data_IF_502697686963
#
_entry.id   IF_502697686963
#
_cell.length_a   1.000
_cell.length_b   1.000
_cell.length_c   1.000
_cell.angle_alpha   90.00
_cell.angle_beta   90.00
_cell.angle_gamma   90.00
#
_symmetry.space_group_name_H-M   'P 1'
#
loop_
_entity.id
_entity.type
_entity.pdbx_description
1 polymer ?
2 non-polymer ?
3 water ?
#
# COMPACT_ATOMS: atom_id res chain seq x y z
N UNK A 1 4.04 37.17 3.08
CA UNK A 1 5.45 37.55 3.16
C UNK A 1 6.03 37.86 1.79
N UNK A 2 5.21 37.69 0.75
CA UNK A 2 5.71 37.84 -0.60
C UNK A 2 6.58 36.71 -1.07
N UNK A 3 6.69 35.62 -0.30
CA UNK A 3 7.50 34.50 -0.72
C UNK A 3 6.77 33.63 -1.75
N UNK A 4 7.54 32.79 -2.44
CA UNK A 4 6.92 31.82 -3.34
C UNK A 4 6.01 30.88 -2.56
N UNK A 5 6.45 30.44 -1.38
CA UNK A 5 5.62 29.56 -0.58
C UNK A 5 4.26 30.19 -0.27
N UNK A 6 4.20 31.51 -0.13
CA UNK A 6 2.92 32.19 0.08
C UNK A 6 2.14 32.39 -1.21
N UNK A 7 2.80 32.35 -2.36
CA UNK A 7 2.17 32.62 -3.64
C UNK A 7 1.59 31.37 -4.26
N UNK A 8 2.29 30.25 -4.16
CA UNK A 8 1.89 29.05 -4.89
C UNK A 8 1.21 28.08 -3.96
N UNK A 9 0.36 27.23 -4.53
CA UNK A 9 -0.37 26.22 -3.78
C UNK A 9 -0.12 24.87 -4.45
N UNK A 10 0.92 24.15 -4.02
CA UNK A 10 1.12 22.78 -4.52
C UNK A 10 -0.06 21.91 -4.12
N UNK A 11 -0.55 21.14 -5.08
CA UNK A 11 -1.65 20.21 -4.84
C UNK A 11 -1.05 18.82 -4.86
N UNK A 12 -1.43 18.00 -3.89
CA UNK A 12 -0.89 16.65 -3.89
C UNK A 12 -1.84 15.68 -4.55
N UNK A 13 -1.30 14.51 -4.87
CA UNK A 13 -2.13 13.43 -5.31
C UNK A 13 -1.54 12.15 -4.75
N UNK A 14 -2.38 11.19 -4.40
CA UNK A 14 -1.88 9.95 -3.80
C UNK A 14 -0.84 9.27 -4.67
N UNK A 15 0.17 8.72 -4.01
CA UNK A 15 1.24 7.99 -4.68
C UNK A 15 0.99 6.52 -4.44
N UNK A 16 1.05 5.72 -5.49
CA UNK A 16 0.97 4.27 -5.34
C UNK A 16 2.37 3.72 -5.57
N UNK A 17 2.89 3.01 -4.58
CA UNK A 17 4.22 2.44 -4.74
C UNK A 17 4.16 0.92 -4.67
N UNK A 18 5.25 0.31 -5.08
CA UNK A 18 5.39 -1.13 -4.99
C UNK A 18 6.09 -1.47 -3.69
N UNK A 19 6.13 -2.76 -3.37
CA UNK A 19 6.72 -3.25 -2.13
C UNK A 19 8.06 -2.57 -1.85
N UNK A 20 8.11 -1.78 -0.78
CA UNK A 20 9.36 -1.31 -0.23
C UNK A 20 10.07 -0.23 -1.01
N UNK A 21 9.50 0.27 -2.10
CA UNK A 21 10.18 1.24 -2.95
C UNK A 21 9.69 2.66 -2.67
N UNK A 22 10.62 3.58 -2.42
CA UNK A 22 10.26 4.99 -2.25
C UNK A 22 10.33 5.67 -3.60
N UNK A 23 9.27 6.34 -4.02
CA UNK A 23 9.28 7.00 -5.33
C UNK A 23 9.85 8.40 -5.26
N UNK A 24 9.97 9.05 -6.40
CA UNK A 24 10.28 10.47 -6.47
C UNK A 24 9.14 11.25 -5.82
N UNK A 25 9.41 12.07 -4.81
CA UNK A 25 8.33 12.86 -4.19
C UNK A 25 7.63 13.77 -5.17
N UNK A 26 8.31 14.17 -6.24
CA UNK A 26 7.65 14.96 -7.28
C UNK A 26 6.40 14.26 -7.81
N UNK A 27 6.39 12.93 -7.77
CA UNK A 27 5.22 12.15 -8.16
C UNK A 27 4.00 12.48 -7.32
N UNK A 28 4.20 13.01 -6.12
CA UNK A 28 3.10 13.34 -5.25
C UNK A 28 2.50 14.70 -5.48
N UNK A 29 3.07 15.48 -6.38
CA UNK A 29 2.62 16.85 -6.62
C UNK A 29 1.88 16.84 -7.95
N UNK A 30 0.59 17.21 -7.89
CA UNK A 30 -0.27 17.16 -9.06
C UNK A 30 0.03 18.31 -10.02
N UNK A 31 0.35 19.50 -9.50
CA UNK A 31 0.43 20.69 -10.34
C UNK A 31 1.84 21.27 -10.43
N UNK A 32 2.85 20.42 -10.65
CA UNK A 32 4.22 20.92 -10.74
C UNK A 32 4.35 22.00 -11.80
N UNK A 33 3.62 21.89 -12.91
CA UNK A 33 3.77 22.89 -13.95
C UNK A 33 3.31 24.26 -13.49
N UNK A 34 2.53 24.33 -12.40
CA UNK A 34 2.12 25.61 -11.85
C UNK A 34 3.26 26.34 -11.17
N UNK A 35 4.28 25.62 -10.76
CA UNK A 35 5.25 26.16 -9.84
C UNK A 35 6.46 26.69 -10.58
N UNK A 36 7.26 27.55 -9.95
CA UNK A 36 8.41 28.13 -10.65
C UNK A 36 9.33 27.07 -11.22
N UNK A 37 9.99 27.42 -12.31
CA UNK A 37 11.02 26.55 -12.86
C UNK A 37 12.08 26.28 -11.81
N UNK A 38 12.54 25.03 -11.76
CA UNK A 38 13.55 24.65 -10.80
C UNK A 38 13.05 24.48 -9.39
N UNK A 39 11.74 24.49 -9.18
CA UNK A 39 11.20 24.09 -7.89
C UNK A 39 11.67 22.67 -7.56
N UNK A 40 11.98 22.43 -6.29
CA UNK A 40 12.50 21.15 -5.82
C UNK A 40 11.46 20.41 -4.98
N UNK A 41 11.54 19.08 -5.01
CA UNK A 41 10.62 18.21 -4.28
C UNK A 41 11.44 17.20 -3.51
N UNK A 42 11.19 17.12 -2.20
CA UNK A 42 12.00 16.35 -1.27
C UNK A 42 11.07 15.64 -0.30
N UNK A 43 11.31 14.36 -0.05
CA UNK A 43 10.69 13.75 1.12
C UNK A 43 11.17 14.43 2.40
N UNK A 44 10.23 15.04 3.12
CA UNK A 44 10.58 15.78 4.33
C UNK A 44 11.22 14.87 5.36
N UNK A 45 10.79 13.62 5.42
CA UNK A 45 11.27 12.66 6.41
C UNK A 45 11.64 11.38 5.69
N UNK A 46 12.83 11.35 5.11
CA UNK A 46 13.20 10.21 4.25
C UNK A 46 13.15 8.88 4.97
N UNK A 47 13.58 8.83 6.23
CA UNK A 47 13.56 7.58 6.98
C UNK A 47 12.14 7.08 7.18
N UNK A 48 11.20 7.99 7.43
CA UNK A 48 9.83 7.58 7.67
C UNK A 48 9.20 6.99 6.42
N UNK A 49 9.30 7.70 5.29
CA UNK A 49 8.70 7.17 4.07
C UNK A 49 9.38 5.87 3.67
N UNK A 50 10.68 5.75 3.93
CA UNK A 50 11.36 4.51 3.58
C UNK A 50 10.81 3.35 4.40
N UNK A 51 10.54 3.58 5.68
CA UNK A 51 10.00 2.50 6.50
C UNK A 51 8.54 2.27 6.18
N UNK A 52 7.78 3.34 5.96
CA UNK A 52 6.34 3.19 5.71
C UNK A 52 6.07 2.34 4.47
N UNK A 53 6.87 2.50 3.42
CA UNK A 53 6.56 1.77 2.19
C UNK A 53 6.83 0.28 2.32
N UNK A 54 7.47 -0.16 3.40
CA UNK A 54 7.74 -1.57 3.64
C UNK A 54 6.59 -2.25 4.36
N UNK A 55 5.45 -1.57 4.50
CA UNK A 55 4.30 -2.21 5.13
C UNK A 55 3.01 -1.77 4.45
N UNK A 56 2.04 -2.68 4.30
CA UNK A 56 0.81 -2.35 3.59
C UNK A 56 0.09 -1.17 4.21
N UNK A 57 -0.51 -0.35 3.36
CA UNK A 57 -1.34 0.69 3.90
C UNK A 57 -1.22 1.97 3.12
N UNK A 58 -2.09 2.89 3.46
CA UNK A 58 -2.09 4.24 2.89
C UNK A 58 -1.47 5.15 3.94
N UNK A 59 -0.23 5.54 3.71
CA UNK A 59 0.57 6.22 4.72
C UNK A 59 0.68 7.70 4.44
N UNK A 60 0.49 8.49 5.48
CA UNK A 60 0.58 9.93 5.38
C UNK A 60 2.04 10.35 5.43
N UNK A 61 2.49 11.06 4.40
CA UNK A 61 3.87 11.50 4.32
C UNK A 61 3.85 12.98 4.00
N UNK A 62 5.00 13.62 4.14
CA UNK A 62 5.12 15.03 3.82
C UNK A 62 6.21 15.22 2.78
N UNK A 63 5.92 16.11 1.84
CA UNK A 63 6.86 16.51 0.80
C UNK A 63 7.19 17.97 1.03
N UNK A 64 8.48 18.29 0.99
CA UNK A 64 8.93 19.68 1.06
C UNK A 64 9.13 20.21 -0.35
N UNK A 65 8.44 21.30 -0.66
CA UNK A 65 8.55 21.98 -1.94
C UNK A 65 9.48 23.16 -1.72
N UNK A 66 10.65 23.15 -2.37
CA UNK A 66 11.61 24.25 -2.23
C UNK A 66 11.52 25.13 -3.46
N UNK A 67 11.24 26.36 -3.25
CA UNK A 67 11.08 27.34 -4.30
C UNK A 67 12.38 28.07 -4.55
N UNK A 68 12.50 28.72 -5.71
CA UNK A 68 13.77 29.37 -6.06
C UNK A 68 14.10 30.55 -5.18
N UNK A 69 13.13 31.10 -4.45
CA UNK A 69 13.45 32.22 -3.57
C UNK A 69 13.90 31.77 -2.19
N UNK A 70 14.04 30.47 -1.97
CA UNK A 70 14.48 29.96 -0.69
C UNK A 70 13.36 29.65 0.29
N UNK A 71 12.13 30.08 0.01
CA UNK A 71 11.00 29.65 0.81
C UNK A 71 10.60 28.22 0.46
N UNK A 72 9.82 27.61 1.34
CA UNK A 72 9.47 26.21 1.18
C UNK A 72 8.07 26.00 1.69
N UNK A 73 7.43 24.97 1.16
CA UNK A 73 6.12 24.57 1.64
C UNK A 73 6.16 23.07 1.84
N UNK A 74 5.59 22.60 2.92
CA UNK A 74 5.60 21.18 3.21
C UNK A 74 4.15 20.72 3.11
N UNK A 75 3.88 19.80 2.18
CA UNK A 75 2.53 19.36 1.92
C UNK A 75 2.40 17.90 2.31
N UNK A 76 1.16 17.47 2.49
CA UNK A 76 0.86 16.12 2.94
C UNK A 76 0.36 15.29 1.77
N UNK A 77 0.87 14.08 1.66
CA UNK A 77 0.52 13.19 0.57
C UNK A 77 0.37 11.80 1.17
N UNK A 78 -0.43 10.99 0.49
CA UNK A 78 -0.61 9.59 0.81
C UNK A 78 0.33 8.77 -0.05
N UNK A 79 1.04 7.83 0.57
CA UNK A 79 1.84 6.86 -0.16
C UNK A 79 1.26 5.48 0.12
N UNK A 80 0.83 4.79 -0.92
CA UNK A 80 0.09 3.54 -0.80
C UNK A 80 1.05 2.40 -1.10
N UNK A 81 1.18 1.50 -0.17
CA UNK A 81 1.92 0.27 -0.31
C UNK A 81 0.94 -0.88 -0.32
N UNK A 82 1.10 -1.83 -1.23
CA UNK A 82 0.05 -2.84 -1.43
C UNK A 82 -0.17 -3.71 -0.20
N UNK A 83 -1.40 -4.06 0.00
CA UNK A 83 -1.79 -5.01 1.02
C UNK A 83 -2.17 -6.31 0.35
N UNK A 84 -2.01 -7.45 1.03
CA UNK A 84 -2.51 -8.69 0.45
C UNK A 84 -4.01 -8.61 0.34
N UNK A 85 -4.52 -8.96 -0.83
CA UNK A 85 -5.94 -8.85 -1.13
C UNK A 85 -6.53 -10.24 -1.28
N UNK A 86 -7.71 -10.44 -0.72
CA UNK A 86 -8.36 -11.72 -0.85
C UNK A 86 -8.96 -11.90 -2.23
N UNK A 87 -9.07 -13.16 -2.63
CA UNK A 87 -9.89 -13.48 -3.78
C UNK A 87 -10.75 -14.68 -3.44
N UNK A 88 -11.93 -14.71 -4.05
CA UNK A 88 -12.85 -15.80 -3.79
C UNK A 88 -12.29 -17.07 -4.40
N UNK A 89 -12.43 -18.18 -3.68
CA UNK A 89 -12.03 -19.47 -4.19
C UNK A 89 -13.12 -20.49 -3.90
N UNK A 90 -13.02 -21.60 -4.58
CA UNK A 90 -13.97 -22.70 -4.48
C UNK A 90 -13.19 -23.97 -4.21
N UNK A 91 -13.77 -24.83 -3.39
CA UNK A 91 -13.14 -26.11 -3.08
C UNK A 91 -14.22 -27.18 -2.97
N UNK A 92 -13.80 -28.43 -3.13
CA UNK A 92 -14.73 -29.54 -2.91
C UNK A 92 -15.00 -29.70 -1.42
N UNK A 93 -16.22 -30.13 -1.10
CA UNK A 93 -16.52 -30.50 0.28
C UNK A 93 -15.42 -31.38 0.85
N UNK A 94 -14.93 -30.99 2.02
CA UNK A 94 -13.91 -31.74 2.72
C UNK A 94 -12.48 -31.32 2.41
N UNK A 95 -12.25 -30.53 1.36
CA UNK A 95 -10.89 -30.22 0.93
C UNK A 95 -10.57 -28.78 1.31
N UNK A 96 -9.49 -28.62 2.07
CA UNK A 96 -9.02 -27.31 2.46
C UNK A 96 -7.96 -26.87 1.46
N UNK A 97 -8.18 -25.78 0.73
CA UNK A 97 -7.18 -25.30 -0.23
C UNK A 97 -5.91 -24.81 0.46
N UNK A 98 -4.83 -24.79 -0.30
CA UNK A 98 -3.67 -23.98 0.05
C UNK A 98 -4.12 -22.54 0.32
N UNK A 99 -3.82 -21.97 1.49
CA UNK A 99 -4.31 -20.61 1.78
C UNK A 99 -3.78 -19.58 0.81
N UNK A 100 -2.60 -19.82 0.23
CA UNK A 100 -2.07 -18.90 -0.76
C UNK A 100 -3.04 -18.70 -1.92
N UNK A 101 -3.83 -19.73 -2.27
CA UNK A 101 -4.78 -19.62 -3.37
C UNK A 101 -5.79 -18.50 -3.15
N UNK A 102 -6.04 -18.14 -1.90
CA UNK A 102 -7.04 -17.14 -1.58
C UNK A 102 -6.50 -15.72 -1.59
N UNK A 103 -5.24 -15.53 -1.97
CA UNK A 103 -4.66 -14.20 -2.05
C UNK A 103 -4.44 -13.88 -3.51
N UNK A 104 -5.02 -12.77 -3.96
CA UNK A 104 -5.04 -12.42 -5.37
C UNK A 104 -3.73 -11.80 -5.84
N UNK A 105 -3.04 -11.06 -4.97
CA UNK A 105 -1.86 -10.32 -5.40
C UNK A 105 -0.58 -10.77 -4.70
N UNK A 106 -0.34 -12.09 -4.64
CA UNK A 106 0.89 -12.58 -4.02
C UNK A 106 2.12 -11.99 -4.67
N UNK A 107 2.06 -11.71 -5.96
CA UNK A 107 3.21 -11.11 -6.65
C UNK A 107 3.52 -9.71 -6.15
N UNK A 108 2.59 -9.05 -5.48
CA UNK A 108 2.89 -7.71 -4.98
C UNK A 108 3.47 -7.71 -3.57
N UNK A 109 3.52 -8.87 -2.92
CA UNK A 109 4.09 -9.01 -1.60
C UNK A 109 5.61 -9.17 -1.67
N UNK A 110 6.31 -8.89 -0.58
CA UNK A 110 7.76 -9.09 -0.60
C UNK A 110 8.09 -10.52 -0.99
N UNK A 111 9.17 -10.67 -1.75
CA UNK A 111 9.68 -11.99 -2.07
C UNK A 111 9.89 -12.79 -0.78
N UNK A 112 9.39 -14.02 -0.77
CA UNK A 112 9.50 -14.85 0.40
C UNK A 112 8.29 -14.84 1.29
N UNK A 113 7.29 -14.02 0.98
CA UNK A 113 6.08 -14.02 1.78
C UNK A 113 5.40 -15.37 1.66
N UNK A 114 4.87 -15.85 2.79
CA UNK A 114 4.19 -17.13 2.86
C UNK A 114 2.82 -16.95 3.50
N UNK A 115 2.05 -18.03 3.49
CA UNK A 115 0.63 -17.94 3.78
C UNK A 115 0.21 -19.11 4.64
N UNK A 116 -0.57 -18.83 5.66
CA UNK A 116 -1.21 -19.89 6.42
C UNK A 116 -2.68 -19.58 6.58
N UNK A 117 -3.43 -20.58 7.05
CA UNK A 117 -4.79 -20.35 7.53
C UNK A 117 -4.71 -19.99 9.00
N UNK A 118 -5.03 -18.73 9.30
CA UNK A 118 -5.24 -18.31 10.68
C UNK A 118 -6.55 -18.86 11.20
N UNK A 119 -7.59 -18.82 10.38
CA UNK A 119 -8.86 -19.45 10.71
C UNK A 119 -9.32 -20.16 9.45
N UNK A 120 -9.29 -21.48 9.46
CA UNK A 120 -9.70 -22.23 8.30
C UNK A 120 -11.19 -22.07 8.04
N UNK A 121 -11.60 -22.00 6.78
CA UNK A 121 -13.02 -22.14 6.46
C UNK A 121 -13.47 -23.55 6.78
N UNK A 122 -14.73 -23.69 7.15
CA UNK A 122 -15.24 -25.02 7.48
C UNK A 122 -15.68 -25.74 6.20
N UNK A 123 -14.77 -26.55 5.65
CA UNK A 123 -15.02 -27.16 4.36
C UNK A 123 -15.81 -28.46 4.46
N UNK A 124 -16.14 -28.92 5.66
CA UNK A 124 -16.96 -30.11 5.77
C UNK A 124 -18.43 -29.83 5.50
N UNK A 125 -18.79 -28.57 5.31
CA UNK A 125 -20.14 -28.15 5.05
C UNK A 125 -20.20 -27.46 3.69
N UNK A 126 -21.05 -27.87 2.75
CA UNK A 126 -21.18 -27.11 1.51
C UNK A 126 -21.69 -25.70 1.80
N UNK A 127 -21.45 -24.81 0.86
CA UNK A 127 -21.91 -23.44 0.99
C UNK A 127 -20.76 -22.45 1.07
N UNK A 128 -21.11 -21.22 1.41
CA UNK A 128 -20.13 -20.15 1.45
C UNK A 128 -19.58 -20.02 2.86
N UNK A 129 -18.27 -19.93 2.95
CA UNK A 129 -17.59 -19.83 4.23
C UNK A 129 -16.55 -18.74 4.11
N UNK A 130 -16.22 -18.14 5.24
CA UNK A 130 -15.08 -17.25 5.30
C UNK A 130 -13.98 -17.91 6.09
N UNK A 131 -12.75 -17.60 5.72
CA UNK A 131 -11.60 -17.95 6.51
C UNK A 131 -10.71 -16.73 6.60
N UNK A 132 -9.69 -16.84 7.44
CA UNK A 132 -8.68 -15.80 7.57
C UNK A 132 -7.35 -16.39 7.15
N UNK A 133 -6.73 -15.78 6.15
CA UNK A 133 -5.38 -16.14 5.76
C UNK A 133 -4.43 -15.22 6.50
N UNK A 134 -3.38 -15.79 7.08
CA UNK A 134 -2.31 -14.98 7.63
C UNK A 134 -1.21 -14.88 6.59
N UNK A 135 -0.82 -13.65 6.27
CA UNK A 135 0.24 -13.35 5.33
C UNK A 135 1.51 -13.09 6.12
N UNK A 136 2.54 -13.88 5.89
CA UNK A 136 3.73 -13.86 6.72
C UNK A 136 4.85 -13.18 5.94
N UNK A 137 5.17 -11.92 6.31
CA UNK A 137 6.21 -11.21 5.59
C UNK A 137 7.59 -11.64 6.08
N UNK A 138 8.60 -11.59 5.20
CA UNK A 138 9.96 -11.98 5.61
C UNK A 138 10.46 -11.25 6.83
N UNK A 139 10.10 -9.97 6.97
CA UNK A 139 10.57 -9.20 8.12
C UNK A 139 9.88 -9.56 9.41
N UNK A 140 8.99 -10.55 9.43
CA UNK A 140 8.36 -10.95 10.66
C UNK A 140 7.03 -10.30 10.95
N UNK A 141 6.60 -9.35 10.14
CA UNK A 141 5.25 -8.83 10.28
C UNK A 141 4.27 -9.76 9.58
N UNK A 142 3.02 -9.65 9.97
CA UNK A 142 1.98 -10.49 9.41
C UNK A 142 0.76 -9.63 9.11
N UNK A 143 -0.10 -10.16 8.26
CA UNK A 143 -1.30 -9.46 7.83
C UNK A 143 -2.40 -10.49 7.73
N UNK A 144 -3.57 -10.19 8.27
CA UNK A 144 -4.69 -11.12 8.22
C UNK A 144 -5.66 -10.66 7.15
N UNK A 145 -6.13 -11.61 6.35
CA UNK A 145 -7.00 -11.30 5.23
C UNK A 145 -8.20 -12.21 5.34
N UNK A 146 -9.38 -11.62 5.41
CA UNK A 146 -10.60 -12.42 5.40
C UNK A 146 -10.90 -12.79 3.96
N UNK A 147 -11.11 -14.07 3.70
CA UNK A 147 -11.36 -14.53 2.34
C UNK A 147 -12.61 -15.38 2.31
N UNK A 148 -13.22 -15.44 1.13
CA UNK A 148 -14.43 -16.21 0.88
C UNK A 148 -14.08 -17.52 0.21
N UNK A 149 -14.62 -18.61 0.73
CA UNK A 149 -14.39 -19.93 0.18
C UNK A 149 -15.75 -20.57 -0.04
N UNK A 150 -16.04 -20.92 -1.28
CA UNK A 150 -17.25 -21.66 -1.58
C UNK A 150 -16.92 -23.13 -1.57
N UNK A 151 -17.77 -23.91 -0.92
CA UNK A 151 -17.57 -25.35 -0.84
C UNK A 151 -18.67 -26.03 -1.63
N UNK A 152 -18.29 -26.75 -2.67
CA UNK A 152 -19.23 -27.51 -3.47
C UNK A 152 -19.58 -28.80 -2.75
N UNK A 153 -20.87 -29.11 -2.68
CA UNK A 153 -21.28 -30.40 -2.15
C UNK A 153 -20.71 -31.51 -3.01
N UNK A 154 -20.30 -32.59 -2.36
CA UNK A 154 -19.81 -33.77 -3.06
C UNK A 154 -20.67 -34.96 -2.66
X LIG B 1 10.92 -4.25 11.14
X LIG B 1 10.97 -2.97 11.96
X LIG B 1 10.93 -5.47 12.05
X LIG B 1 12.14 -4.29 10.23
X LIG B 1 9.71 -4.23 10.30
X LIG B 1 10.96 -1.88 11.07
X LIG B 1 9.74 -5.53 12.80
X LIG B 1 12.13 -5.50 9.54
#
# INVERSE_FOLDING_TARGET
SGSDADKYTPETQPITTSEGKVPDPADGIKNKADLPDGTKYTWTNPDQVAQDVKTPGSHTETITVTYPDGSKDTVTVTVNAPAPEGQNITTDQGKLPNPADAIKNKDQMPDGTTYTWKQEPDVSTPGDHTGVVEVHFPDGTTYEVTVDVHVDAV
TRS C C1 C2 C3 N O1 O2 O3
#
